data_IF_695506484988
#
_entry.id   IF_695506484988
#
_cell.length_a   1.000
_cell.length_b   1.000
_cell.length_c   1.000
_cell.angle_alpha   90.00
_cell.angle_beta   90.00
_cell.angle_gamma   90.00
#
_symmetry.space_group_name_H-M   'P 1'
#
loop_
_entity.id
_entity.type
_entity.pdbx_description
1 polymer ?
#
# COMPACT_ATOMS: atom_id res chain seq x y z
N UNK A 1 -11.75 20.83 -20.66
CA UNK A 1 -11.61 20.81 -19.35
C UNK A 1 -10.17 20.07 -18.86
N UNK A 2 -9.62 20.56 -17.57
CA UNK A 2 -8.22 20.00 -17.56
C UNK A 2 -8.59 18.58 -17.05
N UNK A 3 -7.69 17.50 -17.07
CA UNK A 3 -7.93 16.42 -16.67
C UNK A 3 -8.32 15.62 -15.15
N UNK A 4 -7.63 16.95 -14.58
CA UNK A 4 -7.46 17.04 -13.06
C UNK A 4 -8.99 17.71 -12.49
N UNK A 5 -9.52 18.60 -13.00
CA UNK A 5 -10.81 19.09 -13.06
C UNK A 5 -11.59 18.23 -13.02
N UNK A 6 -12.22 17.08 -14.36
CA UNK A 6 -12.92 16.04 -14.49
C UNK A 6 -12.87 15.14 -13.25
N UNK A 7 -11.21 14.67 -12.86
CA UNK A 7 -11.61 13.50 -11.75
C UNK A 7 -12.06 14.64 -10.21
N UNK A 8 -11.49 15.41 -10.25
CA UNK A 8 -12.14 16.04 -8.91
C UNK A 8 -13.81 16.31 -9.29
N UNK A 9 -14.21 17.13 -9.99
CA UNK A 9 -15.93 16.59 -9.96
C UNK A 9 -16.39 15.48 -9.76
N UNK A 10 -15.72 14.10 -10.51
CA UNK A 10 -15.89 12.46 -10.40
C UNK A 10 -16.09 12.46 -8.73
N UNK A 11 -14.84 12.79 -8.48
CA UNK A 11 -14.59 12.38 -6.38
C UNK A 11 -15.49 13.41 -6.29
N UNK A 12 -15.96 14.39 -6.15
CA UNK A 12 -16.78 15.55 -5.93
C UNK A 12 -18.40 14.59 -5.49
N UNK A 13 -19.04 14.51 -6.87
CA UNK A 13 -20.11 14.09 -7.30
C UNK A 13 -20.07 12.29 -6.47
N UNK A 14 -18.93 11.61 -5.89
CA UNK A 14 -18.94 10.26 -5.58
C UNK A 14 -18.93 11.10 -4.06
N UNK A 15 -19.02 11.66 -3.38
CA UNK A 15 -19.41 12.28 -1.99
C UNK A 15 -20.85 12.39 -1.93
N UNK A 16 -21.20 13.32 -3.01
CA UNK A 16 -22.31 14.10 -3.30
C UNK A 16 -23.45 13.00 -2.89
N UNK A 17 -23.29 12.07 -3.53
CA UNK A 17 -24.18 10.36 -4.07
C UNK A 17 -24.17 9.39 -3.00
N UNK A 18 -23.43 10.02 -1.90
CA UNK A 18 -23.01 9.13 -1.05
C UNK A 18 -22.07 7.54 -0.98
N UNK A 19 -21.32 7.56 -2.91
CA UNK A 19 -20.82 6.13 -3.14
C UNK A 19 -19.99 6.31 -2.31
N UNK A 20 -19.32 7.58 -1.45
CA UNK A 20 -18.11 7.30 -0.33
C UNK A 20 -18.52 8.64 0.70
N UNK A 21 -18.41 8.64 1.47
CA UNK A 21 -18.39 9.41 2.32
C UNK A 21 -17.11 10.86 2.99
N UNK A 22 -16.02 10.08 2.42
CA UNK A 22 -14.96 11.36 2.09
C UNK A 22 -13.97 10.53 0.76
N UNK A 23 -13.47 11.90 0.18
CA UNK A 23 -12.12 11.78 -0.77
C UNK A 23 -11.65 12.69 -0.12
N UNK A 24 -9.94 11.79 0.24
CA UNK A 24 -8.82 12.91 0.38
C UNK A 24 -7.99 13.15 -0.68
N UNK A 25 -7.40 13.60 -1.41
CA UNK A 25 -6.57 13.13 -2.56
C UNK A 25 -6.29 14.48 -3.21
N UNK A 26 -5.10 13.76 -4.17
CA UNK A 26 -3.92 15.07 -4.58
C UNK A 26 -3.46 14.94 -6.12
N UNK A 27 -3.15 15.70 -6.45
CA UNK A 27 -2.35 15.85 -8.22
C UNK A 27 -1.47 16.15 -7.68
N UNK A 28 -0.19 15.97 -8.24
CA UNK A 28 1.03 15.79 -8.25
C UNK A 28 1.69 16.33 -9.64
N UNK A 29 2.25 17.59 -10.41
CA UNK A 29 3.31 17.76 -11.61
C UNK A 29 4.24 18.62 -11.31
N UNK A 30 5.39 18.09 -11.62
CA UNK A 30 6.22 19.25 -11.63
C UNK A 30 6.35 19.90 -10.73
N UNK A 31 6.39 19.17 -9.30
CA UNK A 31 6.25 19.88 -7.79
C UNK A 31 5.40 20.87 -7.50
N UNK A 32 4.36 20.83 -8.19
CA UNK A 32 2.90 21.19 -7.90
C UNK A 32 2.26 20.60 -7.02
N UNK A 33 1.26 20.07 -5.92
CA UNK A 33 0.80 19.27 -5.02
C UNK A 33 -0.86 20.27 -5.39
N UNK A 34 -1.62 19.48 -5.64
CA UNK A 34 -3.29 20.26 -5.63
C UNK A 34 -3.76 19.30 -4.41
N UNK A 35 -3.95 19.55 -3.13
CA UNK A 35 -4.44 18.38 -2.12
C UNK A 35 -5.67 19.26 -2.09
N UNK A 36 -7.28 17.97 -1.94
CA UNK A 36 -8.59 18.38 -1.91
C UNK A 36 -9.26 17.67 -0.30
N UNK A 37 -9.74 18.30 -0.37
CA UNK A 37 -10.80 16.92 1.19
C UNK A 37 -12.15 17.61 0.92
N UNK A 38 -12.88 16.44 1.01
CA UNK A 38 -14.23 16.59 0.39
C UNK A 38 -14.98 15.37 1.40
N UNK A 39 -16.22 15.62 2.24
CA UNK A 39 -16.98 14.57 2.89
C UNK A 39 -16.95 14.96 4.00
N UNK A 40 -17.30 13.83 4.65
CA UNK A 40 -17.12 13.70 6.02
C UNK A 40 -16.60 12.43 6.78
N UNK A 41 -16.27 12.19 7.90
CA UNK A 41 -15.68 10.80 8.42
C UNK A 41 -16.52 9.12 7.90
N UNK A 42 -17.95 9.58 8.43
CA UNK A 42 -18.65 8.40 8.21
C UNK A 42 -20.15 8.73 8.40
N UNK A 43 -20.76 8.24 8.53
CA UNK A 43 -22.39 7.45 8.65
C UNK A 43 -22.46 8.36 10.34
N UNK A 44 -22.09 8.51 11.33
CA UNK A 44 -21.94 8.54 12.53
C UNK A 44 -21.33 9.56 13.03
N UNK A 45 -20.32 10.34 12.05
CA UNK A 45 -18.95 11.24 12.20
C UNK A 45 -19.37 12.43 11.01
N UNK A 46 -20.15 13.38 11.27
CA UNK A 46 -20.06 14.49 10.32
C UNK A 46 -18.94 15.32 10.32
N UNK A 47 -17.42 15.03 10.96
CA UNK A 47 -16.56 15.98 11.38
C UNK A 47 -15.86 15.81 9.54
N UNK A 48 -15.48 16.70 8.86
CA UNK A 48 -14.83 17.17 8.07
C UNK A 48 -13.80 16.51 7.22
N UNK A 49 -13.17 15.59 6.31
CA UNK A 49 -12.03 15.58 6.07
C UNK A 49 -11.12 16.85 6.26
N UNK A 50 -9.83 16.42 6.71
CA UNK A 50 -9.11 18.15 5.99
C UNK A 50 -7.60 17.29 6.69
N UNK A 51 -6.71 18.01 6.21
CA UNK A 51 -5.42 17.46 6.34
C UNK A 51 -4.53 16.91 7.61
N UNK A 52 -5.23 16.63 8.61
CA UNK A 52 -5.22 15.84 9.75
C UNK A 52 -5.20 14.18 9.66
N UNK A 53 -6.50 13.94 8.54
CA UNK A 53 -7.15 12.97 8.45
C UNK A 53 -6.26 11.58 8.58
N UNK A 54 -6.21 10.32 9.07
CA UNK A 54 -5.62 9.26 9.11
C UNK A 54 -6.72 8.44 8.47
N UNK A 55 -6.08 7.91 7.29
CA UNK A 55 -6.79 6.45 7.11
C UNK A 55 -5.60 5.47 7.47
N UNK A 56 -6.89 4.27 7.16
CA UNK A 56 -6.10 2.81 6.86
C UNK A 56 -5.63 2.67 5.50
N UNK A 57 -4.19 2.27 5.16
CA UNK A 57 -3.67 2.31 4.20
C UNK A 57 -3.93 1.03 3.17
N UNK A 58 -4.41 0.31 4.51
CA UNK A 58 -4.51 -1.49 3.61
C UNK A 58 -3.32 -2.14 2.98
N UNK A 59 -3.35 -2.53 2.15
CA UNK A 59 -2.99 -3.05 1.46
C UNK A 59 -1.66 -1.38 0.33
N UNK A 60 -2.02 -0.58 0.18
CA UNK A 60 -1.06 0.65 0.17
C UNK A 60 0.21 0.18 1.10
N UNK A 61 0.61 -0.61 2.56
CA UNK A 61 1.47 -1.01 3.17
C UNK A 61 2.08 -1.86 2.50
N UNK A 62 2.09 -2.59 1.69
CA UNK A 62 2.99 -3.47 0.77
C UNK A 62 4.26 -2.16 0.28
N UNK A 63 3.86 -1.06 -0.90
CA UNK A 63 4.39 -0.48 -1.51
C UNK A 63 5.11 0.67 -1.14
N UNK A 64 4.17 1.36 0.26
CA UNK A 64 4.77 2.73 0.94
C UNK A 64 5.92 1.84 1.97
N UNK A 65 5.77 0.49 2.59
CA UNK A 65 6.48 0.31 3.86
C UNK A 65 7.15 -1.19 3.24
N UNK A 66 7.10 -2.25 3.32
CA UNK A 66 7.54 -3.36 2.51
C UNK A 66 8.33 -3.13 1.63
N UNK A 67 7.98 -2.66 0.45
CA UNK A 67 8.58 -2.70 -0.80
C UNK A 67 9.73 -1.66 -1.23
N UNK A 68 9.67 -0.34 -0.26
CA UNK A 68 10.78 0.44 0.41
C UNK A 68 11.48 0.05 1.16
N UNK A 69 11.19 -0.58 1.95
CA UNK A 69 12.23 -1.36 2.96
C UNK A 69 12.76 -1.77 2.53
N UNK A 70 12.34 -3.12 1.53
CA UNK A 70 13.51 -4.08 1.08
C UNK A 70 14.39 -3.52 -0.44
N UNK A 71 13.98 -2.72 -1.11
CA UNK A 71 14.66 -1.52 -1.39
C UNK A 71 16.10 -0.92 -1.00
N UNK A 72 15.51 -0.27 0.26
CA UNK A 72 16.57 0.50 0.90
C UNK A 72 17.55 -1.06 1.85
N UNK A 73 16.85 -1.93 2.45
CA UNK A 73 17.72 -2.93 2.65
C UNK A 73 19.26 -3.60 1.13
N UNK A 74 18.44 -3.27 0.07
CA UNK A 74 19.24 -3.74 -1.18
C UNK A 74 20.28 -2.32 -1.16
N UNK A 75 19.74 -1.34 -1.25
CA UNK A 75 21.08 -0.49 -1.21
C UNK A 75 21.93 -0.44 0.27
N UNK A 76 21.41 -1.04 1.17
CA UNK A 76 22.60 -1.29 2.26
C UNK A 76 23.36 -1.92 2.39
N UNK A 77 23.32 -2.99 1.27
CA UNK A 77 24.19 -4.41 0.84
C UNK A 77 23.59 -5.69 1.89
N UNK A 78 22.36 -5.09 2.75
CA UNK A 78 21.52 -6.31 3.61
C UNK A 78 21.07 -7.62 3.06
N UNK A 79 20.59 -7.36 1.52
CA UNK A 79 20.16 -8.31 1.08
C UNK A 79 20.26 -8.58 -0.79
N UNK A 80 20.30 -9.58 -1.51
CA UNK A 80 20.29 -9.38 -2.93
C UNK A 80 19.35 -10.10 -3.13
N UNK A 81 18.46 -9.65 -4.66
CA UNK A 81 17.21 -9.70 -4.90
C UNK A 81 17.03 -11.31 -5.00
N UNK A 82 18.34 -11.92 -5.59
CA UNK A 82 18.47 -13.11 -6.14
C UNK A 82 18.36 -14.29 -4.27
N UNK A 83 18.54 -13.79 -3.36
CA UNK A 83 18.56 -14.57 -1.42
C UNK A 83 17.57 -15.15 -1.51
N UNK A 84 17.51 -16.60 -1.24
CA UNK A 84 16.16 -17.07 -0.62
C UNK A 84 15.79 -16.85 0.67
N UNK A 85 14.87 -16.78 0.33
CA UNK A 85 13.50 -16.63 1.30
C UNK A 85 14.45 -17.09 2.80
N UNK A 86 14.29 -18.40 3.18
CA UNK A 86 14.74 -19.46 3.96
C UNK A 86 16.20 -18.75 4.43
N UNK A 87 16.74 -18.35 4.08
CA UNK A 87 18.48 -17.29 4.49
C UNK A 87 17.77 -16.34 5.59
N UNK A 88 16.91 -15.69 5.61
CA UNK A 88 16.71 -14.84 6.62
C UNK A 88 15.55 -15.55 7.52
N UNK A 89 14.59 -16.71 6.96
CA UNK A 89 13.45 -16.93 7.39
C UNK A 89 13.61 -18.35 7.59
N UNK A 90 14.55 -19.36 8.49
CA UNK A 90 14.59 -20.64 8.33
C UNK A 90 13.51 -21.73 8.17
N UNK A 91 12.25 -21.26 8.86
CA UNK A 91 11.43 -21.98 9.20
C UNK A 91 10.18 -22.03 7.57
N UNK A 92 10.71 -21.38 6.80
CA UNK A 92 10.14 -21.39 5.59
C UNK A 92 9.90 -22.38 4.61
N UNK A 93 9.20 -23.08 4.38
CA UNK A 93 9.06 -24.23 3.96
C UNK A 93 10.10 -24.80 2.57
N UNK A 94 10.15 -23.65 1.75
CA UNK A 94 10.49 -23.63 0.09
C UNK A 94 11.77 -22.84 0.12
N UNK A 95 12.90 -23.64 -0.12
CA UNK A 95 14.48 -23.74 0.39
C UNK A 95 14.52 -22.44 -1.38
N UNK A 96 14.07 -22.34 -2.54
CA UNK A 96 14.37 -21.62 -3.57
C UNK A 96 13.48 -20.53 -4.21
N UNK A 97 12.43 -20.13 -2.91
CA UNK A 97 11.64 -18.84 -3.01
C UNK A 97 12.70 -17.42 -3.08
N UNK A 98 12.98 -16.69 -3.82
CA UNK A 98 13.79 -15.70 -3.74
C UNK A 98 13.29 -14.62 -3.59
N UNK A 99 13.91 -13.40 -2.63
CA UNK A 99 12.87 -11.88 -2.57
C UNK A 99 12.61 -11.36 -3.85
N UNK A 100 13.41 -11.36 -5.16
CA UNK A 100 12.59 -10.62 -5.86
C UNK A 100 11.42 -11.68 -6.59
N UNK A 101 11.09 -12.78 -6.41
CA UNK A 101 9.82 -13.44 -6.24
C UNK A 101 8.67 -13.43 -5.71
N UNK A 102 8.98 -13.01 -4.41
CA UNK A 102 7.94 -12.23 -3.72
C UNK A 102 7.40 -11.23 -3.81
N UNK A 103 8.75 -9.52 -4.00
CA UNK A 103 8.35 -8.62 -4.53
C UNK A 103 7.52 -8.58 -5.89
N UNK A 104 7.99 -9.75 -6.55
CA UNK A 104 6.88 -9.73 -8.33
C UNK A 104 5.65 -10.30 -7.82
N UNK A 105 5.11 -10.54 -6.78
CA UNK A 105 3.77 -11.75 -6.75
C UNK A 105 4.31 -13.34 -8.02
N UNK A 106 5.30 -13.33 -7.90
CA UNK A 106 5.50 -14.97 -8.48
C UNK A 106 6.02 -16.01 -8.32
N UNK A 107 6.04 -15.70 -6.90
CA UNK A 107 6.76 -16.99 -6.04
C UNK A 107 5.73 -18.18 -6.18
N UNK A 108 4.87 -18.37 -6.74
CA UNK A 108 3.65 -19.74 -6.56
C UNK A 108 3.38 -19.67 -5.27
N UNK A 109 3.10 -18.89 -4.30
CA UNK A 109 2.03 -18.64 -2.94
C UNK A 109 0.71 -18.35 -3.73
N UNK A 110 0.16 -19.65 -2.46
CA UNK A 110 -1.68 -18.44 -2.87
C UNK A 110 -1.63 -17.82 -2.98
N UNK A 111 -2.76 -16.57 -2.94
CA UNK A 111 -3.22 -15.06 -3.03
C UNK A 111 -3.90 -14.72 -1.44
N UNK A 112 -3.65 -15.92 -0.71
CA UNK A 112 -4.24 -15.56 0.59
C UNK A 112 -4.28 -16.72 1.69
N UNK A 113 -4.65 -16.80 2.99
CA UNK A 113 -4.58 -18.41 3.76
C UNK A 113 -5.79 -18.82 3.79
N UNK A 114 -5.89 -20.24 3.50
CA UNK A 114 -7.04 -21.01 3.48
C UNK A 114 -7.95 -20.42 4.61
N UNK A 115 -7.16 -20.40 5.85
CA UNK A 115 -8.27 -20.57 7.26
C UNK A 115 -7.39 -19.29 7.93
N UNK A 116 -8.42 -18.06 7.86
CA UNK A 116 -8.66 -16.95 8.57
C UNK A 116 -8.75 -16.96 9.97
N UNK A 117 -9.28 -17.94 10.54
CA UNK A 117 -9.76 -18.07 11.71
C UNK A 117 -8.74 -18.31 13.04
N UNK A 118 -7.48 -19.18 12.61
CA UNK A 118 -6.20 -19.47 13.72
C UNK A 118 -5.11 -19.04 13.02
N UNK A 119 -5.24 -17.66 12.70
CA UNK A 119 -4.00 -16.99 12.51
C UNK A 119 -2.71 -17.26 13.72
N UNK A 120 -1.97 -17.52 13.29
CA UNK A 120 -0.56 -17.33 14.21
C UNK A 120 0.52 -17.31 14.09
N UNK A 121 1.06 -16.24 14.12
CA UNK A 121 3.55 -15.39 13.12
C UNK A 121 3.60 -17.07 13.57
N UNK A 122 3.31 -17.61 14.66
CA UNK A 122 4.37 -19.07 14.30
C UNK A 122 3.81 -20.42 13.88
N UNK A 123 3.01 -20.17 12.82
CA UNK A 123 2.09 -21.13 12.47
C UNK A 123 1.90 -20.64 10.66
N UNK A 124 2.61 -19.27 10.13
CA UNK A 124 1.97 -18.62 9.57
C UNK A 124 2.89 -19.57 8.27
N UNK A 125 4.25 -19.98 7.99
CA UNK A 125 4.85 -20.40 7.15
C UNK A 125 4.38 -22.30 7.25
N UNK A 126 3.78 -22.92 8.16
CA UNK A 126 3.28 -24.33 8.11
C UNK A 126 1.98 -23.73 7.22
N UNK A 127 1.10 -22.73 7.40
CA UNK A 127 0.04 -22.87 6.75
C UNK A 127 -0.08 -22.07 5.36
N UNK A 128 1.46 -21.62 5.07
CA UNK A 128 1.65 -21.27 3.69
C UNK A 128 1.58 -22.37 2.86
N UNK A 129 0.92 -22.08 1.38
CA UNK A 129 0.52 -23.30 0.70
C UNK A 129 1.16 -22.62 -0.80
N UNK A 130 1.89 -23.37 -1.50
CA UNK A 130 2.53 -23.08 -2.59
C UNK A 130 2.09 -24.16 -3.45
N UNK A 131 1.62 -23.86 -4.76
CA UNK A 131 0.99 -24.34 -5.93
C UNK A 131 2.22 -23.79 -6.69
N UNK A 132 3.28 -25.47 -7.67
CA UNK A 132 3.84 -25.20 -8.30
C UNK A 132 4.05 -24.66 -9.07
N UNK A 133 2.91 -24.85 -10.06
CA UNK A 133 1.74 -24.50 -11.19
C UNK A 133 1.84 -23.16 -11.52
N UNK A 134 2.17 -22.29 -9.82
CA UNK A 134 1.87 -20.70 -9.91
C UNK A 134 3.33 -19.90 -10.01
N UNK A 135 4.21 -21.21 -9.99
CA UNK A 135 5.71 -20.63 -10.14
C UNK A 135 5.69 -19.83 -11.70
N UNK A 136 6.25 -18.60 -12.01
CA UNK A 136 6.34 -17.78 -13.07
C UNK A 136 5.08 -17.14 -13.57
N UNK A 137 4.09 -17.42 -12.57
CA UNK A 137 2.25 -16.37 -12.27
C UNK A 137 2.48 -15.71 -11.86
N UNK A 138 2.06 -14.71 -12.41
CA UNK A 138 1.89 -13.04 -11.27
C UNK A 138 0.39 -13.06 -11.04
N UNK A 139 0.97 -13.97 -9.42
CA UNK A 139 -0.33 -14.16 -8.33
C UNK A 139 -0.48 -13.47 -7.06
N UNK A 140 -0.76 -12.12 -7.20
CA UNK A 140 -1.38 -10.74 -5.43
C UNK A 140 -1.29 -12.24 -4.70
N UNK A 141 -0.24 -12.10 -4.10
CA UNK A 141 0.14 -12.74 -2.82
C UNK A 141 -0.24 -12.00 -1.29
N UNK A 142 -0.90 -11.81 -0.46
CA UNK A 142 -0.41 -11.20 0.77
C UNK A 142 0.92 -12.32 1.69
N UNK A 143 0.45 -13.39 1.77
CA UNK A 143 1.43 -14.12 2.31
C UNK A 143 2.75 -13.58 1.67
N UNK A 144 3.10 -13.70 0.62
CA UNK A 144 4.65 -13.10 0.39
C UNK A 144 5.19 -12.21 0.81
N UNK A 145 4.25 -10.77 1.16
CA UNK A 145 4.27 -9.63 1.57
C UNK A 145 4.36 -9.85 3.27
N UNK A 146 3.64 -10.66 3.86
CA UNK A 146 4.23 -11.40 5.35
C UNK A 146 5.53 -11.86 5.23
N UNK A 147 5.69 -13.07 4.08
CA UNK A 147 7.15 -13.21 4.53
C UNK A 147 8.04 -12.27 4.65
N UNK A 148 8.04 -11.27 3.38
CA UNK A 148 9.08 -10.39 3.38
C UNK A 148 8.85 -9.13 4.81
N UNK A 149 7.85 -9.22 4.95
CA UNK A 149 7.62 -8.36 6.68
C UNK A 149 8.87 -9.19 7.77
N UNK A 150 8.56 -10.38 8.28
CA UNK A 150 9.29 -11.28 8.56
C UNK A 150 11.00 -10.82 8.31
N UNK A 151 11.17 -11.01 6.79
CA UNK A 151 12.81 -10.77 6.62
C UNK A 151 13.63 -9.81 7.28
N UNK A 152 12.42 -8.94 7.00
CA UNK A 152 12.93 -7.09 7.51
C UNK A 152 13.40 -7.25 8.80
N UNK A 153 12.05 -7.98 9.71
CA UNK A 153 12.05 -8.08 10.91
C UNK A 153 13.63 -8.94 11.48
N UNK A 154 13.91 -10.06 10.83
CA UNK A 154 14.90 -11.09 10.94
C UNK A 154 16.76 -10.03 10.76
N UNK A 155 16.20 -8.99 9.98
CA UNK A 155 17.72 -8.53 9.35
C UNK A 155 17.86 -7.21 10.32
N UNK A 156 16.80 -6.72 10.46
CA UNK A 156 16.77 -5.82 11.56
C UNK A 156 16.94 -5.45 12.72
N UNK A 157 16.73 -6.81 13.30
CA UNK A 157 16.14 -7.19 14.69
C UNK A 157 15.31 -5.85 15.51
N UNK A 158 14.14 -5.69 14.73
CA UNK A 158 13.12 -4.47 14.55
C UNK A 158 11.64 -5.13 14.59
N UNK A 159 10.27 -4.72 15.47
CA UNK A 159 9.38 -4.38 14.15
C UNK A 159 9.31 -3.97 13.42
N UNK A 160 8.13 -4.53 12.58
CA UNK A 160 8.11 -3.46 11.33
C UNK A 160 7.89 -2.11 11.53
N UNK A 161 7.09 -1.39 12.31
CA UNK A 161 7.03 0.18 12.93
C UNK A 161 7.84 0.63 12.68
N UNK A 162 8.74 0.44 13.85
CA UNK A 162 10.09 0.69 13.98
C UNK A 162 11.38 0.90 12.91
N UNK A 163 11.23 -0.57 12.59
CA UNK A 163 12.08 -0.18 10.95
C UNK A 163 11.52 0.76 9.68
N UNK A 164 10.51 0.49 9.93
CA UNK A 164 9.75 1.86 8.63
C UNK A 164 10.27 2.68 9.27
N UNK A 165 10.05 3.56 10.65
CA UNK A 165 10.43 4.46 11.12
C UNK A 165 12.01 5.11 10.71
N UNK A 166 12.95 4.35 11.71
CA UNK A 166 13.98 4.50 11.41
C UNK A 166 14.82 4.38 10.18
N UNK A 167 14.16 3.93 9.04
CA UNK A 167 14.92 4.02 7.71
C UNK A 167 14.42 4.89 6.80
N UNK A 168 13.21 5.15 6.81
CA UNK A 168 12.05 5.58 5.68
C UNK A 168 11.76 7.05 6.35
N UNK A 169 10.56 6.45 7.20
CA UNK A 169 9.33 7.44 7.41
C UNK A 169 10.07 9.28 7.83
N UNK A 170 10.94 8.60 9.17
CA UNK A 170 11.61 10.27 9.88
C UNK A 170 12.43 10.61 9.63
N UNK A 171 13.17 10.02 8.65
CA UNK A 171 14.75 10.68 7.43
C UNK A 171 13.44 11.56 6.26
N UNK A 172 12.54 11.01 6.04
CA UNK A 172 11.37 11.49 5.14
C UNK A 172 10.54 12.70 5.67
N UNK A 173 10.51 12.86 6.84
CA UNK A 173 9.51 14.07 7.37
C UNK A 173 7.99 13.18 7.54
N UNK A 174 7.88 11.76 6.95
CA UNK A 174 6.28 11.24 6.98
C UNK A 174 6.26 10.98 8.32
N UNK A 175 5.86 11.93 9.52
CA UNK A 175 5.94 11.81 11.21
C UNK A 175 4.47 11.32 11.38
N UNK A 176 3.16 11.06 10.67
CA UNK A 176 2.33 10.54 10.33
C UNK A 176 1.77 9.17 10.06
N UNK A 177 2.84 8.33 9.42
CA UNK A 177 2.93 7.26 9.16
C UNK A 177 3.50 6.14 9.85
N UNK A 178 2.68 5.52 10.23
CA UNK A 178 2.60 4.39 11.25
C UNK A 178 1.76 2.80 11.55
N UNK A 179 2.12 1.89 11.84
CA UNK A 179 1.36 0.99 12.40
C UNK A 179 0.25 1.48 13.30
N UNK A 180 0.34 2.35 14.28
CA UNK A 180 0.07 3.20 15.74
C UNK A 180 -0.06 4.59 15.03
N UNK A 181 -1.23 4.63 14.33
CA UNK A 181 -1.42 6.34 14.38
C UNK A 181 -1.70 7.22 15.84
N UNK A 182 -0.99 8.37 15.97
CA UNK A 182 -0.75 8.88 17.18
C UNK A 182 -1.90 9.31 17.73
N UNK A 183 -3.42 9.72 17.19
CA UNK A 183 -4.21 9.87 17.63
C UNK A 183 -5.53 9.71 17.10
N UNK A 184 -6.10 8.70 17.39
CA UNK A 184 -7.62 7.75 17.03
C UNK A 184 -8.77 8.69 16.50
N UNK A 185 -8.43 10.17 17.29
CA UNK A 185 -9.68 11.16 16.92
C UNK A 185 -9.48 11.41 15.63
N UNK A 186 -8.08 11.50 14.92
CA UNK A 186 -8.20 11.68 13.17
C UNK A 186 -8.58 10.30 12.58
N UNK A 187 -8.30 8.95 13.28
CA UNK A 187 -8.84 8.63 11.86
C UNK A 187 -10.06 7.89 11.42
N UNK A 188 -9.84 8.02 10.37
CA UNK A 188 -10.97 7.57 9.38
C UNK A 188 -12.00 6.25 9.72
N UNK A 189 -13.30 6.19 9.48
CA UNK A 189 -13.60 5.48 10.35
C UNK A 189 -13.82 4.25 8.98
N UNK A 190 -13.57 2.81 8.88
CA UNK A 190 -13.34 2.44 8.07
C UNK A 190 -14.32 0.93 7.40
N UNK A 191 -14.61 0.37 8.12
CA UNK A 191 -15.69 -0.57 8.22
C UNK A 191 -17.00 -0.59 9.74
N UNK A 192 -18.15 -1.07 9.40
CA UNK A 192 -19.11 -1.50 10.60
C UNK A 192 -19.48 -3.10 10.64
N UNK A 193 -18.59 -3.73 11.39
CA UNK A 193 -19.26 -5.39 11.53
C UNK A 193 -19.46 -5.89 12.88
N UNK A 194 -19.96 -6.82 12.37
CA UNK A 194 -21.02 -8.01 13.79
C UNK A 194 -20.24 -8.08 14.90
N UNK A 195 -18.71 -8.32 14.68
CA UNK A 195 -17.74 -8.72 15.71
C UNK A 195 -17.10 -7.48 16.04
N UNK A 196 -16.92 -6.64 15.50
CA UNK A 196 -15.42 -5.30 16.08
C UNK A 196 -16.31 -4.10 16.04
N UNK A 197 -17.76 -4.17 15.61
CA UNK A 197 -18.15 -2.80 15.49
C UNK A 197 -17.85 -1.87 14.60
N UNK A 198 -17.80 -0.40 14.83
CA UNK A 198 -16.95 0.11 13.63
C UNK A 198 -15.47 0.08 14.18
N UNK A 199 -15.02 0.15 12.90
CA UNK A 199 -13.42 -0.16 12.81
C UNK A 199 -12.88 1.17 12.60
N UNK A 200 -12.03 1.74 13.44
CA UNK A 200 -11.56 3.14 13.43
C UNK A 200 -10.06 2.86 14.09
N UNK A 201 -9.57 3.59 13.64
CA UNK A 201 -7.65 3.52 13.99
C UNK A 201 -7.46 2.31 15.20
N UNK A 202 -7.75 1.26 13.90
CA UNK A 202 -7.03 -0.01 14.43
C UNK A 202 -7.27 -0.64 13.14
N UNK A 203 -6.62 -1.33 12.62
CA UNK A 203 -6.22 -2.14 11.18
C UNK A 203 -7.90 -2.76 10.88
N UNK A 204 -7.72 -2.61 9.74
CA UNK A 204 -9.35 -3.50 8.76
C UNK A 204 -9.04 -4.74 8.52
N UNK A 205 -7.75 -4.85 7.86
CA UNK A 205 -7.36 -6.45 7.38
C UNK A 205 -6.94 -7.57 8.86
N UNK A 206 -7.85 -8.46 8.58
CA UNK A 206 -7.63 -9.65 9.32
C UNK A 206 -6.79 -10.41 9.71
N UNK A 207 -5.83 -9.99 8.76
CA UNK A 207 -4.65 -11.21 9.12
C UNK A 207 -3.74 -10.00 10.15
N UNK A 208 -3.86 -8.63 9.80
CA UNK A 208 -2.93 -7.86 10.85
C UNK A 208 -3.97 -7.34 11.52
N UNK A 209 -4.74 -7.71 11.80
CA UNK A 209 -5.47 -7.84 13.25
C UNK A 209 -4.98 -8.73 14.43
N UNK A 210 -5.13 -9.94 13.99
CA UNK A 210 -4.49 -11.20 14.33
C UNK A 210 -2.68 -11.46 14.37
N UNK A 211 -2.51 -10.84 13.74
CA UNK A 211 -0.40 -10.95 13.73
C UNK A 211 0.10 -9.58 14.23
N UNK A 212 -0.72 -8.21 14.24
CA UNK A 212 -0.24 -7.62 14.46
C UNK A 212 0.55 -6.80 13.56
N UNK A 213 1.73 -6.22 13.32
CA UNK A 213 2.53 -5.15 12.61
C UNK A 213 3.00 -6.62 11.53
N UNK A 214 2.30 -6.58 10.07
CA UNK A 214 2.64 -7.39 9.20
C UNK A 214 3.11 -6.48 7.58
N UNK A 215 3.93 -7.09 6.62
CA UNK A 215 4.33 -6.11 5.50
C UNK A 215 2.91 -6.00 4.30
N UNK A 216 1.94 -6.94 4.73
CA UNK A 216 0.88 -6.81 3.97
C UNK A 216 -0.21 -5.83 3.90
N UNK A 217 -0.14 -4.96 5.29
CA UNK A 217 -1.04 -4.37 5.37
C UNK A 217 -0.77 -4.17 7.12
N UNK A 218 -1.79 -2.60 7.38
CA UNK A 218 -1.42 -2.18 8.69
C UNK A 218 -0.96 -1.13 8.79
N UNK A 219 -0.56 -0.15 8.11
CA UNK A 219 0.11 1.11 7.83
C UNK A 219 -0.98 2.12 8.16
N UNK A 220 -1.26 3.31 8.44
CA UNK A 220 -1.96 4.15 8.90
C UNK A 220 -1.10 5.75 7.90
N UNK A 221 -2.09 6.28 7.53
CA UNK A 221 -0.79 7.68 6.88
C UNK A 221 -2.34 8.76 6.45
N UNK A 222 -1.91 10.04 6.39
CA UNK A 222 -2.47 11.50 6.02
C UNK A 222 -1.66 11.12 4.67
N UNK A 223 -2.41 12.36 3.79
CA UNK A 223 -2.46 12.59 2.74
C UNK A 223 -0.77 13.34 2.25
N UNK A 224 -0.61 14.13 3.38
CA UNK A 224 0.62 15.11 3.42
C UNK A 224 1.85 13.77 3.51
N UNK A 225 1.49 13.00 4.48
CA UNK A 225 2.79 12.07 4.09
C UNK A 225 2.86 11.85 2.82
N UNK A 226 1.61 11.04 2.15
CA UNK A 226 2.58 10.43 0.89
C UNK A 226 2.49 11.54 0.16
N UNK A 227 1.69 12.47 -0.12
CA UNK A 227 2.33 13.82 -0.99
C UNK A 227 3.78 13.25 -0.83
N UNK A 228 4.42 13.20 0.09
CA UNK A 228 5.90 13.30 0.58
C UNK A 228 6.59 11.93 -0.26
N UNK A 229 5.88 11.51 0.18
CA UNK A 229 5.99 9.95 -0.39
C UNK A 229 6.24 9.75 -1.83
N UNK A 230 5.39 10.26 -2.42
CA UNK A 230 5.29 10.30 -4.04
C UNK A 230 6.32 11.35 -4.87
N UNK A 231 6.17 12.48 -4.04
CA UNK A 231 7.27 13.77 -4.61
C UNK A 231 8.71 13.16 -4.58
N UNK A 232 9.19 12.48 -3.43
CA UNK A 232 10.25 11.81 -3.81
C UNK A 232 10.64 10.91 -4.69
N UNK A 233 10.10 10.19 -4.85
CA UNK A 233 10.06 9.15 -6.24
C UNK A 233 10.12 9.76 -7.43
N UNK A 234 9.15 10.98 -7.69
CA UNK A 234 9.01 11.57 -8.72
C UNK A 234 10.22 12.32 -9.12
N UNK A 235 10.79 12.96 -7.63
CA UNK A 235 11.99 13.96 -7.74
C UNK A 235 13.27 13.16 -7.91
N UNK A 236 12.79 11.66 -7.48
CA UNK A 236 14.09 10.93 -7.61
C UNK A 236 15.82 11.76 -7.12
N UNK A 237 15.02 11.86 -5.53
CA UNK A 237 15.80 12.99 -4.93
C UNK A 237 16.08 12.59 -3.36
N UNK A 238 16.57 10.89 -3.81
CA UNK A 238 17.19 9.91 -2.71
C UNK A 238 16.58 10.00 -1.00
N UNK A 239 15.51 10.82 -0.96
CA UNK A 239 15.07 10.81 0.33
C UNK A 239 14.44 9.60 1.22
N UNK A 240 13.70 8.95 -0.08
CA UNK A 240 13.16 7.48 0.27
C UNK A 240 13.67 6.33 -0.19
N UNK A 241 13.76 6.11 -1.85
CA UNK A 241 14.02 5.24 -2.53
C UNK A 241 15.79 5.96 -3.52
N UNK A 242 16.83 4.87 -3.32
CA UNK A 242 18.02 5.79 -4.35
C UNK A 242 17.73 6.04 -5.78
N UNK A 243 18.69 6.33 -6.47
CA UNK A 243 18.36 6.24 -7.73
C UNK A 243 18.43 5.16 -8.45
N UNK A 244 19.05 4.44 -8.14
CA UNK A 244 19.35 2.46 -8.14
C UNK A 244 18.04 1.79 -7.87
N UNK A 245 17.58 2.36 -6.83
CA UNK A 245 16.38 1.61 -6.44
C UNK A 245 14.98 2.10 -7.51
N UNK A 246 14.99 3.25 -7.49
CA UNK A 246 14.28 4.04 -8.57
C UNK A 246 14.67 3.38 -10.05
N UNK A 247 15.68 2.90 -10.55
CA UNK A 247 15.60 2.28 -11.70
C UNK A 247 15.54 1.04 -11.63
N UNK A 248 15.30 0.60 -10.68
CA UNK A 248 14.98 -1.50 -10.19
C UNK A 248 13.65 -1.20 -10.60
N UNK A 249 12.71 -0.73 -10.26
CA UNK A 249 11.59 -0.15 -10.51
C UNK A 249 10.87 -0.24 -11.81
N UNK A 250 11.77 0.51 -12.89
CA UNK A 250 11.67 0.78 -14.13
C UNK A 250 11.95 -0.32 -14.89
N UNK A 251 13.30 -1.11 -14.61
CA UNK A 251 13.57 -1.95 -15.78
C UNK A 251 13.48 -3.56 -15.08
N UNK A 252 13.23 -3.70 -13.93
CA UNK A 252 13.15 -5.43 -13.28
C UNK A 252 10.99 -5.12 -13.59
N UNK A 253 10.43 -6.26 -14.63
CA UNK A 253 9.40 -6.75 -14.53
C UNK A 253 8.95 -7.51 -14.99
N UNK A 254 8.00 -8.34 -14.57
CA UNK A 254 6.99 -9.93 -14.70
C UNK A 254 5.89 -9.47 -14.38
N UNK A 255 5.11 -9.63 -16.13
CA UNK A 255 4.27 -9.08 -16.47
C UNK A 255 3.55 -7.80 -16.26
N UNK A 256 2.82 -7.57 -15.90
CA UNK A 256 2.59 -6.10 -15.06
C UNK A 256 2.66 -5.91 -13.70
N UNK A 257 3.70 -6.19 -13.15
CA UNK A 257 4.20 -5.76 -12.08
C UNK A 257 6.05 -5.58 -12.07
N UNK A 258 6.35 -5.06 -11.12
CA UNK A 258 7.65 -4.59 -10.46
C UNK A 258 7.63 -4.85 -9.36
N UNK A 259 8.89 -4.09 -8.65
CA UNK A 259 9.32 -4.63 -7.27
C UNK A 259 7.93 -4.33 -6.31
N UNK A 260 6.86 -4.82 -5.68
CA UNK A 260 5.93 -4.62 -4.95
C UNK A 260 4.69 -3.70 -5.82
N UNK A 261 5.03 -3.25 -7.18
CA UNK A 261 3.79 -2.25 -7.40
C UNK A 261 3.55 -3.14 -8.75
N UNK A 262 2.40 -2.43 -9.19
CA UNK A 262 1.37 -2.94 -10.45
C UNK A 262 1.84 -1.99 -11.55
N UNK A 263 2.11 -2.76 -13.05
CA UNK A 263 2.19 -1.50 -13.98
C UNK A 263 1.34 -2.04 -14.65
N UNK A 264 0.22 -2.40 -14.77
CA UNK A 264 -1.12 -2.27 -15.98
C UNK A 264 -1.25 -0.93 -16.86
N UNK A 265 -0.78 0.33 -16.03
CA UNK A 265 -0.48 1.11 -16.95
C UNK A 265 0.29 1.97 -18.12
N UNK A 266 1.68 1.53 -18.07
CA UNK A 266 2.77 1.21 -18.32
C UNK A 266 4.18 0.87 -18.17
N UNK A 267 4.92 0.88 -18.84
CA UNK A 267 6.35 0.79 -18.28
C UNK A 267 7.05 1.64 -17.03
N UNK A 268 6.55 2.92 -17.50
CA UNK A 268 6.92 3.89 -16.77
C UNK A 268 6.05 4.00 -15.48
N UNK A 269 4.81 3.23 -15.21
CA UNK A 269 4.03 3.82 -13.96
C UNK A 269 4.07 2.69 -13.21
N UNK A 270 3.69 3.29 -11.70
CA UNK A 270 3.74 2.59 -10.68
C UNK A 270 2.24 3.21 -9.87
N UNK A 271 1.46 1.55 -9.62
CA UNK A 271 0.36 1.53 -9.09
C UNK A 271 0.12 0.32 -8.27
N UNK A 272 -0.76 1.37 -7.44
CA UNK A 272 -1.22 0.49 -5.78
C UNK A 272 -2.41 0.16 -5.62
N UNK A 273 -3.20 -0.56 -5.08
CA UNK A 273 -4.49 0.35 -4.44
C UNK A 273 -4.36 -0.75 -2.66
N UNK A 274 -5.59 -0.20 -2.15
CA UNK A 274 -5.65 -0.26 -0.48
C UNK A 274 -7.19 -0.85 -0.64
N UNK A 275 -7.35 -1.66 -0.02
CA UNK A 275 -8.53 -2.29 0.21
C UNK A 275 -9.77 -1.64 0.77
N UNK A 276 -9.50 -1.16 1.79
CA UNK A 276 -10.28 0.42 2.10
C UNK A 276 -11.02 1.58 1.26
N UNK A 277 -9.99 1.71 -0.14
CA UNK A 277 -10.41 2.44 -0.83
C UNK A 277 -9.26 3.70 -1.82
N UNK A 278 -8.24 3.23 -0.79
CA UNK A 278 -6.76 3.92 -0.98
C UNK A 278 -6.26 3.38 -2.48
N UNK A 279 -5.59 4.53 -2.94
CA UNK A 279 -4.72 4.43 -4.36
C UNK A 279 -3.43 4.87 -4.51
N UNK A 280 -2.64 4.83 -5.20
CA UNK A 280 -2.05 5.93 -5.77
C UNK A 280 -1.37 5.32 -6.97
N UNK A 281 -1.09 6.19 -7.74
CA UNK A 281 -0.90 6.12 -9.38
C UNK A 281 0.36 7.08 -9.61
N UNK A 282 1.82 6.82 -9.96
CA UNK A 282 2.33 7.25 -10.58
C UNK A 282 3.11 7.29 -11.99
N UNK A 283 3.09 8.24 -13.09
CA UNK A 283 3.51 8.36 -13.93
C UNK A 283 5.18 9.25 -13.96
N UNK A 284 6.09 7.90 -14.26
CA UNK A 284 7.01 8.64 -13.84
C UNK A 284 7.73 9.34 -15.71
N UNK A 285 7.22 9.30 -16.13
CA UNK A 285 7.64 9.68 -17.36
C UNK A 285 7.23 10.72 -17.94
N UNK A 286 5.67 11.40 -17.62
CA UNK A 286 5.03 12.50 -17.62
C UNK A 286 5.65 13.49 -16.43
N UNK A 287 6.09 12.97 -15.18
CA UNK A 287 6.43 13.64 -14.11
C UNK A 287 4.51 13.67 -12.99
N UNK A 288 4.04 12.91 -13.33
CA UNK A 288 2.58 13.35 -12.99
C UNK A 288 2.02 11.82 -11.90
N UNK A 289 1.58 12.44 -10.59
CA UNK A 289 1.15 11.56 -10.17
C UNK A 289 -0.36 11.75 -9.32
N UNK A 290 -1.24 10.97 -8.75
CA UNK A 290 -2.55 11.01 -8.26
C UNK A 290 -2.55 10.25 -6.59
N UNK A 291 -3.05 10.39 -5.80
CA UNK A 291 -3.23 9.64 -4.90
C UNK A 291 -4.42 9.82 -4.38
N UNK A 292 -5.31 9.13 -4.09
CA UNK A 292 -7.04 8.99 -3.32
C UNK A 292 -7.17 8.25 -2.24
N UNK A 293 -7.30 8.91 -1.27
CA UNK A 293 -7.77 7.99 0.08
C UNK A 293 -8.87 8.77 0.61
N UNK A 294 -9.67 7.20 0.31
CA UNK A 294 -11.39 7.54 0.84
C UNK A 294 -11.60 6.10 1.56
N UNK A 295 -12.88 5.87 2.48
CA UNK A 295 -13.87 4.97 3.54
C UNK A 295 -14.16 4.23 2.54
N UNK A 296 -14.32 3.49 1.28
CA UNK A 296 -15.01 2.81 0.38
C UNK A 296 -15.98 1.73 0.91
N UNK A 297 -14.84 1.26 1.94
CA UNK A 297 -15.65 0.00 2.84
C UNK A 297 -16.47 0.62 3.77
N UNK A 298 -16.97 1.80 3.88
CA UNK A 298 -17.22 2.31 5.03
C UNK A 298 -19.42 2.58 4.86
N UNK A 299 -20.32 2.44 5.24
CA UNK A 299 -20.15 1.46 6.56
C UNK A 299 -20.40 -0.18 6.20
N UNK A 300 -20.17 -0.34 4.90
CA UNK A 300 -19.80 -2.12 4.58
C UNK A 300 -19.20 -2.00 3.16
N UNK A 301 -18.80 -2.73 3.10
CA UNK A 301 -17.66 -3.22 1.84
C UNK A 301 -18.17 -3.58 0.86
N UNK A 302 -19.42 -3.77 0.38
CA UNK A 302 -20.20 -4.21 -0.87
C UNK A 302 -20.37 -2.49 -1.49
N UNK A 303 -19.23 -2.23 -2.01
CA UNK A 303 -18.90 -0.96 -2.75
C UNK A 303 -18.46 -1.19 -4.07
N UNK A 304 -18.98 -1.77 -5.35
CA UNK A 304 -18.39 -2.46 -6.60
C UNK A 304 -18.59 -0.71 -7.67
N UNK A 305 -19.48 -0.10 -7.55
CA UNK A 305 -19.61 1.48 -8.07
C UNK A 305 -18.33 2.13 -7.88
N UNK A 306 -17.73 2.26 -7.06
CA UNK A 306 -16.48 2.75 -6.33
C UNK A 306 -15.53 2.12 -7.22
N UNK A 307 -15.56 0.92 -7.15
CA UNK A 307 -13.76 0.30 -8.04
C UNK A 307 -14.51 0.85 -9.70
N UNK A 308 -15.40 0.52 -10.19
CA UNK A 308 -15.77 0.94 -11.70
C UNK A 308 -15.33 2.44 -11.65
N UNK A 309 -15.34 3.13 -10.68
CA UNK A 309 -15.28 4.91 -10.87
C UNK A 309 -13.90 5.15 -10.45
N UNK A 310 -13.38 4.46 -9.97
CA UNK A 310 -11.33 3.82 -9.42
C UNK A 310 -11.04 4.25 -10.92
N UNK A 311 -11.60 2.88 -11.20
CA UNK A 311 -10.78 2.43 -12.62
C UNK A 311 -11.21 3.63 -13.95
N UNK A 312 -12.39 4.02 -13.95
CA UNK A 312 -12.39 5.28 -14.74
C UNK A 312 -11.50 6.90 -15.18
N UNK A 313 -11.53 6.92 -13.41
CA UNK A 313 -10.98 8.24 -13.08
C UNK A 313 -8.95 8.06 -13.07
N UNK A 314 -8.55 6.44 -13.33
CA UNK A 314 -7.30 6.12 -13.24
C UNK A 314 -7.67 5.85 -15.04
N UNK A 315 -8.14 5.41 -15.95
CA UNK A 315 -7.64 6.38 -17.57
C UNK A 315 -8.06 7.95 -17.84
N UNK A 316 -8.61 8.33 -17.05
CA UNK A 316 -8.60 10.13 -17.44
C UNK A 316 -7.31 10.32 -16.87
N UNK A 317 -7.23 9.78 -15.74
CA UNK A 317 -5.15 10.49 -14.93
C UNK A 317 -4.49 10.08 -15.99
N UNK A 318 -4.39 9.09 -16.75
CA UNK A 318 -3.67 7.87 -17.85
C UNK A 318 -3.82 8.56 -19.73
N UNK A 319 -4.77 9.56 -19.56
CA UNK A 319 -4.80 10.33 -21.02
C UNK A 319 -3.58 10.90 -20.86
N UNK A 320 -3.12 12.05 -22.56
CA UNK A 320 -2.33 12.63 -22.19
C UNK A 320 -3.25 13.83 -22.31
#
# INVERSE_FOLDING_TARGET
>A
MDKFDTISSMLNKAVENNIVYNASYSFIKDNYIKNNYIGVYGTNNLNKVDSNSIYDLASLTKVVGTASMMLKLLDLGKINLYDKAVKFCSNFKDENITIEELLLHNSGLKADLEDKTNIDRNKIFNNTIINKENYHKTIYSDIGFIILGFIIENITNLNLDKAFKDYIFNSADMNNTSYYPSNKYYCIPTEITDKRGIICGEVHDSKAYALGEIGSAGLFSTLEDLNIFVCSILKDDEKILSHSSIKKLIDINFGDRTLGWDKRYGKYTLYHTGFTGTSILINLNSKEAMIVLTNRIHPNRNNNTYLELREEINKIFMEE
#
